data_IF_335262050105
#
_entry.id   IF_335262050105
#
_cell.length_a   1.000
_cell.length_b   1.000
_cell.length_c   1.000
_cell.angle_alpha   90.00
_cell.angle_beta   90.00
_cell.angle_gamma   90.00
#
_symmetry.space_group_name_H-M   'P 1'
#
loop_
_entity.id
_entity.type
_entity.pdbx_description
1 polymer ?
#
# COMPACT_ATOMS: atom_id res chain seq x y z
N UNK A 1 0.08 -1.26 4.61
CA UNK A 1 -1.13 -2.90 5.41
C UNK A 1 -2.35 -2.35 5.70
N UNK A 2 -2.14 -0.76 6.69
CA UNK A 2 -3.66 -0.48 7.04
C UNK A 2 -4.28 0.28 5.66
N UNK A 3 -3.80 0.79 5.18
CA UNK A 3 -4.69 1.74 3.78
C UNK A 3 -5.18 0.50 3.14
N UNK A 4 -4.34 -0.58 2.56
CA UNK A 4 -4.78 -1.68 2.10
C UNK A 4 -5.56 -2.08 2.72
N UNK A 5 -5.86 -2.60 3.65
CA UNK A 5 -6.97 -3.73 4.13
C UNK A 5 -8.08 -2.82 4.11
N UNK A 6 -8.13 -1.80 5.18
CA UNK A 6 -9.15 -0.49 5.56
C UNK A 6 -10.02 -0.18 3.67
N UNK A 7 -8.91 0.77 3.70
CA UNK A 7 -9.30 1.68 2.28
C UNK A 7 -9.12 1.06 1.17
N UNK A 8 -8.67 0.08 0.80
CA UNK A 8 -8.49 -0.30 -1.02
C UNK A 8 -9.60 -1.59 -0.73
N UNK A 9 -9.35 -2.69 -0.47
CA UNK A 9 -10.35 -3.55 -0.25
C UNK A 9 -11.97 -3.92 0.64
N UNK A 10 -11.13 -2.47 1.69
CA UNK A 10 -12.82 -2.77 2.16
C UNK A 10 -12.67 -4.10 3.36
N UNK A 11 -11.27 -4.31 4.07
CA UNK A 11 -11.87 -5.68 4.96
C UNK A 11 -13.17 -7.24 4.23
N UNK A 12 -12.61 -6.62 2.93
CA UNK A 12 -12.81 -8.54 1.64
C UNK A 12 -11.95 -8.49 1.59
N UNK A 13 -11.27 -9.72 2.02
CA UNK A 13 -10.22 -10.84 1.85
C UNK A 13 -10.63 -11.81 1.57
N UNK A 14 -10.62 -12.50 0.39
CA UNK A 14 -10.82 -13.91 -0.13
C UNK A 14 -9.47 -14.59 0.15
N UNK A 15 -9.85 -15.33 1.71
CA UNK A 15 -8.66 -16.13 2.04
C UNK A 15 -8.40 -17.49 1.03
N UNK A 16 -9.63 -18.38 -0.15
CA UNK A 16 -9.31 -19.01 -0.89
C UNK A 16 -8.36 -18.47 -1.90
N UNK A 17 -8.24 -17.33 -2.44
CA UNK A 17 -7.05 -16.84 -3.66
C UNK A 17 -5.82 -16.49 -3.40
N UNK A 18 -5.32 -16.59 -1.80
CA UNK A 18 -4.11 -16.38 -1.22
C UNK A 18 -2.72 -17.37 -1.56
N UNK A 19 -3.43 -18.75 -1.86
CA UNK A 19 -2.33 -19.73 -2.25
C UNK A 19 -2.59 -19.53 -3.91
N UNK A 20 -3.45 -18.70 -4.75
CA UNK A 20 -3.44 -18.87 -5.74
C UNK A 20 -2.28 -17.75 -6.68
N UNK A 21 -1.92 -18.42 -7.74
CA UNK A 21 -0.48 -17.50 -8.37
C UNK A 21 -1.13 -17.10 -9.52
N UNK A 22 -2.31 -17.58 -9.77
CA UNK A 22 -3.09 -16.26 -10.50
C UNK A 22 -4.47 -15.48 -10.18
N UNK A 23 -4.18 -15.50 -8.76
CA UNK A 23 -5.19 -14.60 -7.98
C UNK A 23 -4.64 -13.30 -8.08
N UNK A 24 -5.63 -12.52 -7.71
CA UNK A 24 -5.74 -10.94 -7.32
C UNK A 24 -4.77 -10.42 -6.56
N UNK A 25 -3.77 -11.52 -5.86
CA UNK A 25 -2.93 -11.13 -4.51
C UNK A 25 -1.46 -11.46 -5.18
N UNK A 26 -1.55 -12.18 -6.60
CA UNK A 26 -0.25 -12.22 -6.92
C UNK A 26 0.65 -11.47 -7.36
N UNK A 27 0.06 -10.15 -8.10
CA UNK A 27 0.29 -8.91 -8.72
C UNK A 27 1.53 -9.63 -9.60
N UNK A 28 2.10 -8.80 -10.44
CA UNK A 28 3.53 -9.42 -11.13
C UNK A 28 4.12 -10.34 -10.17
N UNK A 29 4.34 -11.45 -10.32
CA UNK A 29 5.33 -12.63 -9.83
C UNK A 29 5.45 -12.44 -8.30
N UNK A 30 4.32 -12.30 -8.17
CA UNK A 30 4.45 -12.07 -6.71
C UNK A 30 4.69 -11.15 -5.79
N UNK A 31 5.16 -10.14 -6.59
CA UNK A 31 5.53 -8.97 -6.05
C UNK A 31 4.79 -7.36 -6.23
N UNK A 32 4.11 -6.70 -4.97
CA UNK A 32 2.93 -5.63 -4.81
C UNK A 32 4.56 -4.24 -5.26
N UNK A 33 4.90 -4.05 -6.55
CA UNK A 33 5.56 -2.94 -6.71
C UNK A 33 5.39 -1.44 -6.24
N UNK A 34 3.80 -1.38 -6.04
CA UNK A 34 3.69 0.07 -5.45
C UNK A 34 4.01 0.05 -4.09
N UNK A 35 3.93 -1.53 -3.24
CA UNK A 35 4.20 -1.41 -1.83
C UNK A 35 5.41 -1.03 -1.40
N UNK A 36 6.41 -2.01 -2.33
CA UNK A 36 7.84 -1.40 -2.29
C UNK A 36 8.07 0.17 -2.18
N UNK A 37 7.71 0.67 -3.39
CA UNK A 37 7.79 2.04 -3.70
C UNK A 37 7.44 2.79 -2.79
N UNK A 38 6.35 2.31 -2.20
CA UNK A 38 5.52 3.38 -0.49
C UNK A 38 6.53 3.01 0.93
N UNK A 39 6.78 1.83 0.65
CA UNK A 39 7.79 1.34 2.03
C UNK A 39 9.42 2.35 2.10
N UNK A 40 9.84 2.45 0.64
CA UNK A 40 10.84 2.97 0.25
C UNK A 40 10.46 4.34 0.80
N UNK A 41 9.86 5.17 0.20
CA UNK A 41 9.33 6.63 0.08
C UNK A 41 9.37 6.89 1.79
N UNK A 42 8.32 6.15 2.17
CA UNK A 42 7.73 5.65 4.23
C UNK A 42 9.31 5.80 4.45
N UNK A 43 10.39 4.86 4.28
CA UNK A 43 12.05 4.71 5.07
C UNK A 43 12.59 6.19 5.00
N UNK A 44 12.38 6.39 3.36
CA UNK A 44 12.88 8.03 3.18
C UNK A 44 13.19 9.15 4.05
N UNK A 45 11.38 9.08 4.01
CA UNK A 45 10.85 10.25 5.28
C UNK A 45 11.72 10.12 6.42
N UNK A 46 11.78 8.72 7.32
CA UNK A 46 12.09 8.59 8.19
C UNK A 46 13.45 9.29 8.53
N UNK A 47 14.25 9.82 8.10
CA UNK A 47 15.71 10.13 8.02
C UNK A 47 15.49 11.78 7.48
N UNK A 48 14.35 12.28 6.86
CA UNK A 48 13.64 14.04 6.69
C UNK A 48 13.10 14.11 8.11
N UNK A 49 12.32 13.55 8.82
CA UNK A 49 11.64 13.75 9.92
C UNK A 49 12.17 14.22 11.05
N UNK A 50 13.74 13.91 11.33
CA UNK A 50 14.61 14.60 12.33
C UNK A 50 15.06 16.12 11.87
N UNK A 51 15.21 16.34 10.55
CA UNK A 51 15.15 18.05 10.00
C UNK A 51 13.81 18.75 10.02
N UNK A 52 12.79 17.97 10.81
CA UNK A 52 11.59 19.19 10.87
C UNK A 52 11.40 19.09 12.02
N UNK A 53 11.61 20.17 12.72
CA UNK A 53 11.57 20.34 14.40
C UNK A 53 10.11 20.45 14.51
N UNK A 54 8.95 20.30 13.96
CA UNK A 54 7.95 20.51 14.53
C UNK A 54 7.60 18.77 14.89
N UNK A 55 8.31 17.94 14.15
CA UNK A 55 7.92 16.32 13.78
C UNK A 55 9.17 15.68 14.76
N UNK A 56 9.99 16.42 15.07
CA UNK A 56 10.76 15.30 16.32
C UNK A 56 10.44 16.07 17.72
N UNK A 57 9.71 16.95 17.67
CA UNK A 57 9.23 17.47 19.41
C UNK A 57 8.00 16.73 19.53
N UNK A 58 7.07 16.38 18.31
CA UNK A 58 5.97 16.17 18.90
C UNK A 58 5.27 14.72 18.55
N UNK A 59 5.65 14.23 17.63
CA UNK A 59 5.12 13.02 17.46
C UNK A 59 6.21 11.95 17.00
N UNK A 60 7.55 11.89 16.86
CA UNK A 60 8.28 11.11 16.27
C UNK A 60 8.83 11.20 15.08
N UNK A 61 9.52 10.70 14.55
CA UNK A 61 9.98 10.39 13.45
C UNK A 61 9.43 8.88 13.14
N UNK A 62 8.67 8.22 13.52
CA UNK A 62 7.85 6.42 13.62
C UNK A 62 6.55 7.57 12.65
N UNK A 63 6.41 7.86 13.65
CA UNK A 63 4.45 8.33 13.43
C UNK A 63 4.53 9.39 12.00
N UNK A 64 5.19 10.31 11.80
CA UNK A 64 5.54 10.55 10.65
C UNK A 64 5.49 10.05 9.24
N UNK A 65 6.90 9.16 9.07
CA UNK A 65 6.91 7.70 8.38
C UNK A 65 5.94 7.01 7.70
N UNK A 66 5.06 6.95 8.89
CA UNK A 66 3.93 5.80 9.19
C UNK A 66 2.59 6.64 8.42
N UNK A 67 2.15 7.91 8.68
CA UNK A 67 1.60 9.02 7.76
C UNK A 67 1.82 8.97 6.57
N UNK A 68 3.26 9.32 6.07
CA UNK A 68 3.62 9.31 4.83
C UNK A 68 3.10 8.21 3.62
N UNK A 69 4.10 6.96 4.56
CA UNK A 69 3.78 5.71 3.51
C UNK A 69 2.23 5.63 3.69
N UNK A 70 1.24 5.64 4.58
CA UNK A 70 -0.45 5.72 4.08
C UNK A 70 -0.41 6.68 3.08
N UNK A 71 -0.54 7.98 3.22
CA UNK A 71 -0.70 8.56 2.37
C UNK A 71 -0.42 8.41 0.68
N UNK A 72 1.04 7.86 0.56
CA UNK A 72 1.65 7.70 -0.68
C UNK A 72 1.13 6.31 -0.77
N UNK A 73 0.70 5.22 -0.05
CA UNK A 73 0.47 4.10 -0.84
C UNK A 73 -0.86 4.12 -0.91
N UNK A 74 -2.21 5.28 -0.47
CA UNK A 74 -3.35 5.65 -0.87
C UNK A 74 -3.24 6.47 -2.29
N UNK A 75 -2.45 7.42 -2.47
CA UNK A 75 -2.46 7.95 -3.56
C UNK A 75 -1.82 6.52 -4.72
N UNK A 76 -1.16 6.23 -5.21
CA UNK A 76 -0.13 5.00 -6.01
C UNK A 76 -1.26 3.91 -6.11
N UNK A 77 -1.86 3.29 -4.94
CA UNK A 77 -2.51 2.41 -4.68
C UNK A 77 -3.71 2.72 -5.84
N UNK A 78 -4.59 3.72 -5.66
CA UNK A 78 -5.70 4.10 -5.92
C UNK A 78 -5.84 4.08 -7.40
N UNK A 79 -4.60 4.01 -8.39
CA UNK A 79 -4.44 3.30 -9.74
C UNK A 79 -4.49 1.83 -10.30
N UNK A 80 -3.88 1.14 -9.20
CA UNK A 80 -3.18 -0.25 -9.21
C UNK A 80 -4.88 -0.84 -9.23
N UNK A 81 -5.63 -0.54 -8.06
CA UNK A 81 -6.70 -0.49 -7.71
C UNK A 81 -7.63 -1.06 -8.55
N UNK A 82 -7.82 -0.11 -9.46
CA UNK A 82 -8.42 0.37 -10.65
C UNK A 82 -8.45 -0.92 -11.73
N UNK A 83 -7.11 -1.32 -12.08
CA UNK A 83 -6.73 -2.30 -13.12
C UNK A 83 -6.90 -3.69 -12.50
N UNK A 84 -6.74 -4.26 -10.90
CA UNK A 84 -7.23 -5.34 -10.49
C UNK A 84 -8.47 -5.96 -10.77
N UNK A 85 -9.60 -4.39 -10.49
CA UNK A 85 -11.47 -4.57 -10.76
C UNK A 85 -11.57 -4.95 -12.22
N UNK A 86 -10.75 -4.20 -13.14
CA UNK A 86 -10.76 -4.52 -14.21
C UNK A 86 -10.62 -6.19 -14.48
N UNK A 87 -9.46 -6.50 -14.07
CA UNK A 87 -9.15 -8.04 -14.30
C UNK A 87 -10.18 -9.24 -14.20
N UNK A 88 -10.79 -9.02 -13.20
CA UNK A 88 -12.06 -9.90 -12.57
C UNK A 88 -12.98 -9.59 -13.33
N UNK A 89 -13.67 -8.46 -14.04
CA UNK A 89 -14.55 -8.73 -15.14
C UNK A 89 -14.72 -9.45 -16.50
N UNK A 90 -13.57 -9.74 -16.90
CA UNK A 90 -12.72 -10.10 -18.17
C UNK A 90 -13.07 -11.97 -18.01
N UNK A 91 -12.99 -12.48 -16.94
CA UNK A 91 -13.27 -13.93 -16.75
C UNK A 91 -14.48 -14.54 -16.89
N UNK A 92 -15.50 -13.67 -16.76
CA UNK A 92 -16.97 -13.78 -16.92
C UNK A 92 -17.64 -14.16 -18.23
N UNK A 93 -16.85 -14.60 -19.04
CA UNK A 93 -17.55 -14.89 -20.76
C UNK A 93 -17.08 -16.25 -20.73
#
# INVERSE_FOLDING_TARGET
MLVDYYLMRKQNYDITKFNDKTGPYWYGNGINIMAIISWFIGAGSYFVAPNISFVSNTIGSVFFSFLVTCIVYYLLGRGAANKSAASTQNVSV
#
